data_IF_802241266176
#
_entry.id   IF_802241266176
#
_cell.length_a   1.000
_cell.length_b   1.000
_cell.length_c   1.000
_cell.angle_alpha   90.00
_cell.angle_beta   90.00
_cell.angle_gamma   90.00
#
_symmetry.space_group_name_H-M   'P 1'
#
loop_
_entity.id
_entity.type
_entity.pdbx_description
1 polymer ?
#
# COMPACT_ATOMS: atom_id res chain seq x y z
N UNK A 1 3.22 30.75 5.77
CA UNK A 1 3.72 30.01 5.31
C UNK A 1 3.02 28.76 4.93
N UNK A 2 2.64 28.40 4.09
CA UNK A 2 1.68 26.79 3.77
C UNK A 2 3.12 25.52 3.90
N UNK A 3 2.78 25.25 4.74
CA UNK A 3 3.16 23.87 4.57
C UNK A 3 2.83 22.80 3.73
N UNK A 4 3.32 22.37 2.82
CA UNK A 4 3.27 20.90 1.93
C UNK A 4 2.51 19.79 3.25
N UNK A 5 3.23 19.70 4.13
CA UNK A 5 2.89 18.56 5.19
C UNK A 5 3.31 18.78 6.38
N UNK A 6 2.16 18.38 7.13
CA UNK A 6 1.96 18.86 8.39
C UNK A 6 1.71 17.28 9.07
N UNK A 7 2.45 16.54 9.79
CA UNK A 7 1.89 15.39 10.23
C UNK A 7 0.99 15.66 11.43
N UNK A 8 -0.19 14.94 11.54
CA UNK A 8 -1.04 15.58 12.55
C UNK A 8 -0.72 14.82 14.28
N UNK A 9 -0.81 15.80 15.02
CA UNK A 9 -0.53 15.31 16.34
C UNK A 9 -2.03 15.61 17.09
N UNK A 10 -2.54 14.65 17.55
CA UNK A 10 -4.00 14.86 17.86
C UNK A 10 -3.75 14.69 19.98
N UNK A 11 -2.87 14.68 20.39
CA UNK A 11 -2.59 14.84 21.81
C UNK A 11 -2.37 13.51 22.53
N UNK A 12 -2.75 12.64 21.99
CA UNK A 12 -2.78 10.87 22.33
C UNK A 12 -1.65 10.42 22.16
N UNK A 13 -0.98 10.77 21.47
CA UNK A 13 0.41 9.92 20.91
C UNK A 13 1.46 9.71 22.15
N UNK A 14 1.51 10.51 22.85
CA UNK A 14 2.78 10.03 24.25
C UNK A 14 1.94 9.07 25.06
N UNK A 15 0.56 9.16 25.56
CA UNK A 15 -0.06 8.58 26.52
C UNK A 15 -0.13 6.63 25.84
N UNK A 16 -0.15 6.87 24.45
CA UNK A 16 -0.18 5.25 23.76
C UNK A 16 0.81 4.86 23.78
N UNK A 17 2.16 5.27 23.29
CA UNK A 17 3.68 5.28 23.83
C UNK A 17 4.24 4.88 25.07
N UNK A 18 3.97 5.42 26.24
CA UNK A 18 4.21 5.30 27.64
C UNK A 18 3.61 3.94 28.26
N UNK A 19 1.72 3.69 27.52
CA UNK A 19 1.46 2.39 27.98
C UNK A 19 2.16 1.37 27.05
N UNK A 20 2.50 1.39 26.08
CA UNK A 20 3.31 0.52 25.59
C UNK A 20 4.89 0.05 26.12
N UNK A 21 5.42 1.18 26.47
CA UNK A 21 6.38 0.87 27.65
C UNK A 21 6.13 0.46 28.76
N UNK A 22 5.03 0.75 29.60
CA UNK A 22 5.02 0.16 30.51
C UNK A 22 4.14 -1.66 30.73
N UNK A 23 3.69 -1.64 29.16
CA UNK A 23 3.65 -2.96 28.92
C UNK A 23 4.67 -4.24 28.30
N UNK A 24 6.03 -3.31 28.94
CA UNK A 24 7.24 -3.98 28.56
C UNK A 24 6.98 -4.47 26.51
N UNK A 25 6.62 -3.58 25.56
CA UNK A 25 6.42 -4.51 24.39
C UNK A 25 6.52 -3.21 23.54
N UNK A 26 7.74 -2.67 23.35
CA UNK A 26 8.07 -1.89 21.84
C UNK A 26 8.32 -2.36 20.71
N UNK A 27 8.63 -3.23 20.43
CA UNK A 27 8.67 -4.24 19.35
C UNK A 27 7.35 -4.08 18.55
N UNK A 28 7.25 -5.04 17.20
CA UNK A 28 6.12 -5.18 16.79
C UNK A 28 5.28 -6.33 17.18
N UNK A 29 4.14 -6.48 16.56
CA UNK A 29 3.44 -7.32 16.90
C UNK A 29 2.75 -7.17 18.40
N UNK A 30 3.08 -6.06 18.63
CA UNK A 30 2.21 -5.94 20.43
C UNK A 30 1.26 -5.64 20.70
N UNK A 31 0.50 -5.18 21.21
CA UNK A 31 -0.91 -5.13 21.87
C UNK A 31 -1.65 -4.07 20.84
N UNK A 32 -0.93 -3.06 20.92
CA UNK A 32 -1.46 -2.09 20.10
C UNK A 32 -1.66 -2.46 18.02
N UNK A 33 -0.84 -3.37 17.86
CA UNK A 33 -0.64 -3.44 16.09
C UNK A 33 -1.73 -4.78 16.63
N UNK A 34 -2.20 -5.60 17.42
CA UNK A 34 -3.31 -6.29 17.57
C UNK A 34 -4.73 -5.40 17.35
N UNK A 35 -4.66 -4.94 18.27
CA UNK A 35 -6.10 -3.33 18.21
C UNK A 35 -6.12 -3.06 17.12
N UNK A 36 -4.97 -2.60 16.05
CA UNK A 36 -5.46 -1.85 14.90
C UNK A 36 -5.90 -3.15 13.92
N UNK A 37 -5.27 -4.10 13.85
CA UNK A 37 -5.48 -5.74 13.16
C UNK A 37 -6.44 -5.78 13.17
N UNK A 38 -7.18 -6.04 14.42
CA UNK A 38 -8.40 -6.32 14.61
C UNK A 38 -10.05 -5.25 14.52
N UNK A 39 -9.37 -3.84 14.39
CA UNK A 39 -10.22 -2.48 14.19
C UNK A 39 -10.27 -2.95 12.39
N UNK A 40 -8.96 -2.95 11.94
CA UNK A 40 -9.11 -3.07 9.72
C UNK A 40 -9.80 -4.00 9.91
N UNK A 41 -9.59 -5.47 10.40
CA UNK A 41 -10.93 -6.82 10.30
C UNK A 41 -12.49 -6.31 10.40
N UNK A 42 -12.15 -6.04 11.04
CA UNK A 42 -13.84 -5.74 11.58
C UNK A 42 -14.37 -4.84 10.75
N UNK A 43 -13.74 -3.52 10.33
CA UNK A 43 -13.91 -2.45 9.33
C UNK A 43 -14.44 -2.81 8.01
N UNK A 44 -13.00 -3.73 7.83
CA UNK A 44 -13.37 -3.76 5.88
C UNK A 44 -13.65 -5.03 5.69
N UNK A 45 -14.27 -6.03 6.81
CA UNK A 45 -14.23 -7.32 6.90
C UNK A 45 -13.16 -8.56 5.95
N UNK A 46 -12.19 -8.23 6.29
CA UNK A 46 -10.86 -8.83 5.97
C UNK A 46 -10.66 -9.92 6.74
N UNK A 47 -10.31 -11.06 6.02
CA UNK A 47 -9.77 -12.44 7.27
C UNK A 47 -8.96 -12.06 7.97
N UNK A 48 -7.74 -11.66 7.17
CA UNK A 48 -6.79 -10.90 7.77
C UNK A 48 -5.58 -9.74 7.34
N UNK A 49 -5.72 -9.08 8.63
CA UNK A 49 -4.62 -7.92 8.51
C UNK A 49 -3.51 -7.87 9.21
N UNK A 50 -2.50 -7.34 8.04
CA UNK A 50 -0.76 -7.34 8.89
C UNK A 50 -0.53 -6.02 8.67
N UNK A 51 -0.21 -5.35 9.97
CA UNK A 51 0.86 -3.72 9.75
C UNK A 51 2.23 -4.20 9.29
N UNK A 52 2.38 -3.10 8.14
CA UNK A 52 3.85 -3.15 7.86
C UNK A 52 4.57 -1.96 8.64
N UNK A 53 5.81 -1.80 7.95
CA UNK A 53 6.54 -0.49 8.63
C UNK A 53 6.32 0.77 7.95
N UNK A 54 5.78 0.48 6.59
CA UNK A 54 5.56 2.10 5.39
C UNK A 54 4.64 1.52 4.37
N UNK A 55 4.48 1.65 3.57
CA UNK A 55 3.30 2.01 2.66
C UNK A 55 4.25 0.66 1.43
N UNK A 56 5.36 1.59 1.24
CA UNK A 56 6.25 1.17 0.16
C UNK A 56 6.65 -0.62 0.62
N UNK A 57 6.55 -1.10 1.74
CA UNK A 57 7.02 -2.59 2.21
C UNK A 57 5.55 -2.81 2.12
N UNK A 58 4.26 -2.54 2.28
CA UNK A 58 3.03 -2.99 2.05
C UNK A 58 2.83 -3.20 0.34
N UNK A 59 3.95 -2.67 -0.50
CA UNK A 59 3.50 -2.66 -1.57
C UNK A 59 4.54 -4.39 -1.96
N UNK A 60 5.35 -4.07 -1.26
CA UNK A 60 6.12 -5.95 -1.55
C UNK A 60 5.56 -6.72 -1.13
N UNK A 61 5.16 -7.07 -0.16
CA UNK A 61 3.74 -7.93 0.58
C UNK A 61 3.28 -8.35 -0.44
N UNK A 62 2.48 -7.25 -1.15
CA UNK A 62 1.59 -7.26 -1.60
C UNK A 62 1.86 -7.74 -3.52
N UNK A 63 2.79 -7.73 -3.29
CA UNK A 63 4.05 -8.37 -4.62
C UNK A 63 4.09 -9.70 -4.74
N UNK A 64 4.06 -10.31 -3.07
CA UNK A 64 4.45 -11.44 -3.03
C UNK A 64 3.61 -12.57 -3.11
N UNK A 65 2.44 -11.71 -2.45
CA UNK A 65 0.65 -12.65 -1.95
C UNK A 65 0.61 -12.43 -3.15
N UNK A 66 0.26 -11.95 -4.53
CA UNK A 66 0.39 -12.02 -5.90
C UNK A 66 0.64 -12.97 -6.34
N UNK A 67 1.93 -13.83 -6.24
CA UNK A 67 2.60 -14.61 -6.73
C UNK A 67 2.91 -13.92 -8.00
N UNK A 68 3.62 -12.78 -8.03
CA UNK A 68 4.41 -12.84 -9.17
C UNK A 68 5.69 -13.03 -9.92
N UNK A 69 5.92 -13.69 -10.69
CA UNK A 69 6.93 -14.08 -11.87
C UNK A 69 7.58 -13.31 -12.73
N UNK A 70 8.84 -13.56 -13.06
CA UNK A 70 9.55 -13.09 -14.43
C UNK A 70 8.34 -13.28 -15.13
N UNK A 71 7.77 -12.43 -16.29
CA UNK A 71 6.95 -12.35 -17.36
C UNK A 71 6.10 -12.08 -16.98
N UNK A 72 5.32 -12.21 -15.84
CA UNK A 72 3.75 -11.46 -15.55
C UNK A 72 4.15 -9.64 -15.69
N UNK A 73 2.79 -9.38 -15.96
CA UNK A 73 2.68 -7.99 -16.60
C UNK A 73 1.81 -7.37 -15.46
N UNK A 74 2.02 -6.37 -14.86
CA UNK A 74 1.48 -5.10 -14.24
C UNK A 74 0.94 -4.19 -14.61
N UNK A 75 -0.36 -3.84 -14.44
CA UNK A 75 -0.71 -2.71 -15.44
C UNK A 75 -0.62 -1.46 -13.67
N UNK A 76 -0.49 -0.40 -13.76
CA UNK A 76 -0.38 0.42 -13.12
C UNK A 76 -0.50 2.04 -13.38
N UNK A 77 -0.41 2.97 -13.08
CA UNK A 77 -0.24 4.59 -13.10
C UNK A 77 0.97 5.18 -13.52
N UNK A 78 1.30 5.35 -14.53
CA UNK A 78 2.50 6.67 -14.70
C UNK A 78 3.01 7.47 -13.70
N UNK A 79 1.78 7.94 -12.81
CA UNK A 79 1.84 8.90 -12.25
C UNK A 79 1.42 8.53 -10.43
N UNK A 80 2.69 8.22 -9.84
CA UNK A 80 2.69 7.10 -8.24
C UNK A 80 4.02 7.53 -7.82
N UNK A 81 4.24 7.43 -6.60
CA UNK A 81 5.38 7.11 -6.10
C UNK A 81 6.13 6.01 -6.60
N UNK A 82 7.34 6.11 -6.34
CA UNK A 82 8.49 4.76 -6.67
C UNK A 82 8.48 3.36 -6.72
N UNK A 83 8.07 3.66 -5.48
CA UNK A 83 8.19 2.55 -4.54
C UNK A 83 7.00 1.93 -5.02
N UNK A 84 5.59 2.29 -5.57
CA UNK A 84 4.28 1.32 -6.02
C UNK A 84 5.10 0.41 -7.51
N UNK A 85 5.76 1.06 -8.46
CA UNK A 85 6.22 0.21 -9.81
C UNK A 85 7.46 -0.50 -9.36
N UNK A 86 8.85 -0.23 -7.91
CA UNK A 86 9.72 -1.16 -8.16
C UNK A 86 9.33 -2.45 -6.96
N UNK A 87 8.52 -2.34 -6.31
CA UNK A 87 8.02 -3.76 -5.80
C UNK A 87 8.03 -5.06 -6.47
N UNK A 88 6.82 -4.89 -7.77
CA UNK A 88 6.30 -5.35 -8.97
C UNK A 88 7.81 -6.05 -10.17
N UNK A 89 8.58 -5.00 -9.90
CA UNK A 89 9.95 -5.00 -10.16
C UNK A 89 10.78 -6.37 -9.82
N UNK A 90 10.94 -5.89 -8.52
CA UNK A 90 11.28 -6.62 -7.52
C UNK A 90 11.24 -8.07 -7.53
N UNK A 91 9.81 -8.24 -7.48
CA UNK A 91 9.49 -9.51 -7.77
C UNK A 91 9.48 -10.29 -9.49
N UNK A 92 9.95 -9.22 -10.31
CA UNK A 92 10.66 -9.72 -11.40
C UNK A 92 8.90 -9.45 -12.56
N UNK A 93 8.21 -8.87 -12.31
CA UNK A 93 7.39 -8.31 -13.94
C UNK A 93 7.67 -7.42 -14.59
N UNK A 94 7.00 -7.42 -15.35
CA UNK A 94 6.88 -6.10 -16.69
C UNK A 94 5.71 -4.95 -16.05
N UNK A 95 6.13 -4.09 -16.47
CA UNK A 95 5.45 -2.56 -15.49
C UNK A 95 4.48 -2.43 -17.12
N UNK A 96 3.08 -2.49 -17.08
CA UNK A 96 2.36 -1.89 -18.27
C UNK A 96 1.71 -0.60 -17.77
N UNK A 97 2.69 0.80 -18.03
CA UNK A 97 1.93 2.16 -17.99
C UNK A 97 0.86 2.45 -18.26
N UNK A 98 -0.53 2.81 -17.62
CA UNK A 98 -1.30 3.42 -18.10
C UNK A 98 -1.17 4.69 -17.60
N UNK A 99 -2.33 5.85 -18.54
CA UNK A 99 -2.00 7.36 -18.28
C UNK A 99 -3.37 7.35 -16.85
N UNK A 100 -3.12 8.95 -16.53
CA UNK A 100 -3.99 9.15 -15.50
C UNK A 100 -5.44 9.92 -15.98
N UNK A 101 -6.02 10.12 -15.32
CA UNK A 101 -7.43 11.31 -15.43
C UNK A 101 -6.64 12.87 -15.06
N UNK A 102 -6.77 13.79 -15.64
CA UNK A 102 -6.11 15.32 -15.53
C UNK A 102 -7.26 15.44 -14.23
N UNK A 103 -7.92 15.23 -14.22
CA UNK A 103 -9.53 15.63 -13.02
C UNK A 103 -9.28 15.25 -11.63
N UNK A 104 -8.65 14.09 -11.73
CA UNK A 104 -8.54 13.34 -10.14
C UNK A 104 -7.28 12.72 -10.13
N UNK A 105 -6.49 12.82 -11.25
CA UNK A 105 -5.07 12.26 -11.12
C UNK A 105 -4.87 10.61 -10.41
N UNK A 106 -5.89 10.03 -10.70
CA UNK A 106 -6.32 8.49 -10.47
C UNK A 106 -6.30 7.65 -11.58
N UNK A 107 -5.18 6.46 -12.08
CA UNK A 107 -5.48 5.86 -13.39
C UNK A 107 -7.00 6.16 -14.21
N UNK A 108 -6.92 6.14 -15.16
CA UNK A 108 -7.90 6.15 -16.32
C UNK A 108 -8.12 4.81 -16.70
N UNK A 109 -9.30 4.88 -15.71
CA UNK A 109 -9.93 3.09 -16.08
C UNK A 109 -10.31 2.81 -17.50
N UNK A 110 -10.53 4.04 -18.50
CA UNK A 110 -11.18 3.60 -19.48
C UNK A 110 -9.31 3.23 -20.56
N UNK A 111 -8.78 3.27 -20.61
CA UNK A 111 -7.66 2.46 -20.80
C UNK A 111 -6.87 1.47 -20.31
N UNK A 112 -7.63 0.87 -19.07
CA UNK A 112 -6.72 -0.42 -18.75
C UNK A 112 -7.43 -1.60 -19.28
N UNK A 113 -8.60 -1.61 -20.00
CA UNK A 113 -9.19 -2.62 -21.11
C UNK A 113 -7.57 -3.09 -22.04
N UNK A 114 -7.52 -1.95 -22.28
CA UNK A 114 -7.21 -1.93 -23.78
C UNK A 114 -5.47 -2.25 -23.32
N UNK A 115 -4.92 -2.14 -22.25
CA UNK A 115 -3.60 -2.56 -21.69
C UNK A 115 -3.38 -4.06 -21.17
N UNK A 116 -4.65 -4.46 -21.18
CA UNK A 116 -4.67 -6.27 -20.83
C UNK A 116 -4.41 -7.15 -21.91
N UNK A 117 -3.16 -7.98 -21.16
CA UNK A 117 -2.58 -9.14 -22.00
C UNK A 117 -2.86 -10.42 -21.47
N UNK A 118 -2.41 -11.72 -21.94
CA UNK A 118 -2.40 -12.83 -21.36
C UNK A 118 -1.43 -13.17 -20.56
N UNK A 119 -1.02 -11.65 -20.13
CA UNK A 119 0.55 -11.70 -19.38
C UNK A 119 -0.08 -10.88 -18.12
N UNK A 120 -1.20 -10.10 -17.91
CA UNK A 120 -1.95 -9.34 -17.25
C UNK A 120 -2.07 -9.99 -15.43
N UNK A 121 -1.35 -10.03 -14.79
CA UNK A 121 -1.60 -10.67 -13.51
C UNK A 121 -1.81 -9.86 -12.09
N UNK A 122 -1.88 -8.43 -12.37
CA UNK A 122 -1.87 -7.42 -11.42
C UNK A 122 -2.85 -6.12 -12.17
N UNK A 123 -3.50 -5.29 -11.85
CA UNK A 123 -3.82 -3.95 -11.72
C UNK A 123 -4.06 -3.58 -10.65
N UNK A 124 -2.65 -2.62 -10.22
CA UNK A 124 -2.66 -1.79 -9.50
C UNK A 124 -3.14 -0.31 -9.19
N UNK A 125 -3.82 0.26 -8.98
CA UNK A 125 -4.45 1.43 -9.03
C UNK A 125 -3.75 2.27 -7.94
N UNK A 126 -3.76 3.72 -7.93
CA UNK A 126 -3.22 4.53 -6.98
C UNK A 126 -4.73 5.60 -7.04
N UNK A 127 -5.00 5.93 -5.65
CA UNK A 127 -5.95 6.86 -5.30
C UNK A 127 -5.20 7.94 -4.96
N UNK A 128 -6.10 9.29 -5.24
CA UNK A 128 -5.90 10.43 -5.09
C UNK A 128 -6.67 11.23 -4.47
#
# INVERSE_FOLDING_TARGET
>A
MIHFNVPPFVGTEFKYMHEAVENHKICGDGPFTKKCDEWLENRFKAERVMLTTSGSTALDMAALLCGIKPGDEVILPSFTFSSTANSFVLAGATLVFVDIRPDTMNIDETKIEAAITEKTKVICPVHY
#
